data_IF_832545940528
#
_entry.id   IF_832545940528
#
_cell.length_a   1.000
_cell.length_b   1.000
_cell.length_c   1.000
_cell.angle_alpha   90.00
_cell.angle_beta   90.00
_cell.angle_gamma   90.00
#
_symmetry.space_group_name_H-M   'P 1'
#
loop_
_entity.id
_entity.type
_entity.pdbx_description
1 polymer ?
#
# COMPACT_ATOMS: atom_id res chain seq x y z
N UNK A 1 4.98 -22.44 -9.28
CA UNK A 1 5.50 -22.34 -8.13
C UNK A 1 4.58 -21.09 -7.94
N UNK A 2 3.51 -21.00 -6.87
CA UNK A 2 2.64 -19.90 -6.40
C UNK A 2 3.57 -19.02 -5.86
N UNK A 3 4.16 -17.67 -5.84
CA UNK A 3 4.67 -16.62 -4.99
C UNK A 3 3.52 -16.45 -3.98
N UNK A 4 4.10 -16.90 -2.94
CA UNK A 4 3.01 -16.29 -1.51
C UNK A 4 3.22 -15.20 -0.75
N UNK A 5 4.21 -14.66 -1.28
CA UNK A 5 4.37 -12.95 -1.08
C UNK A 5 3.77 -11.95 -1.18
N UNK A 6 2.42 -11.67 -2.24
CA UNK A 6 1.95 -11.11 -2.35
C UNK A 6 3.04 -9.75 -3.56
N UNK A 7 4.22 -10.24 -3.90
CA UNK A 7 4.69 -9.27 -4.68
C UNK A 7 4.41 -9.32 -6.23
N UNK A 8 3.76 -8.39 -6.95
CA UNK A 8 4.31 -8.80 -8.49
C UNK A 8 5.35 -9.09 -9.11
N UNK A 9 5.28 -9.36 -10.43
CA UNK A 9 7.04 -9.70 -10.74
C UNK A 9 7.77 -8.18 -11.14
N UNK A 10 7.05 -7.13 -11.54
CA UNK A 10 7.64 -6.11 -11.52
C UNK A 10 8.09 -5.54 -10.17
N UNK A 11 7.09 -5.93 -9.09
CA UNK A 11 7.86 -5.03 -7.58
C UNK A 11 9.16 -5.73 -7.42
N UNK A 12 8.87 -7.31 -7.77
CA UNK A 12 10.45 -8.09 -7.61
C UNK A 12 11.76 -7.59 -7.95
N UNK A 13 11.13 -7.44 -9.21
CA UNK A 13 12.02 -6.66 -10.27
C UNK A 13 12.88 -5.46 -9.25
N UNK A 14 12.00 -4.10 -8.66
CA UNK A 14 12.43 -3.24 -8.17
C UNK A 14 13.01 -3.39 -6.87
N UNK A 15 12.67 -4.85 -6.11
CA UNK A 15 13.29 -5.05 -4.71
C UNK A 15 14.52 -5.65 -4.85
N UNK A 16 15.11 -6.70 -5.71
CA UNK A 16 15.81 -7.21 -6.16
C UNK A 16 17.01 -6.87 -6.62
N UNK A 17 16.54 -5.33 -7.58
CA UNK A 17 17.70 -5.06 -8.04
C UNK A 17 18.11 -3.76 -7.22
N UNK A 18 17.15 -3.69 -6.09
CA UNK A 18 17.63 -2.62 -5.76
C UNK A 18 17.24 -0.98 -6.07
N UNK A 19 16.10 -0.98 -6.96
CA UNK A 19 15.98 0.16 -8.10
C UNK A 19 14.63 1.04 -7.51
N UNK A 20 14.81 2.58 -7.84
CA UNK A 20 13.68 2.77 -7.70
C UNK A 20 12.28 2.51 -8.84
N UNK A 21 10.90 2.96 -9.14
CA UNK A 21 10.51 2.76 -10.18
C UNK A 21 10.01 4.00 -10.48
N UNK A 22 10.03 4.14 -11.85
CA UNK A 22 9.82 5.73 -12.73
C UNK A 22 8.46 5.62 -13.29
N UNK A 23 8.07 4.13 -13.17
CA UNK A 23 6.27 4.22 -13.75
C UNK A 23 5.03 5.15 -12.88
N UNK A 24 5.40 6.16 -12.90
CA UNK A 24 4.73 7.36 -11.73
C UNK A 24 2.67 7.13 -12.40
N UNK A 25 2.49 6.36 -13.29
CA UNK A 25 1.26 6.49 -14.06
C UNK A 25 0.63 4.90 -13.36
N UNK A 26 1.70 4.25 -12.65
CA UNK A 26 1.04 2.94 -12.11
C UNK A 26 -0.05 2.94 -10.81
N UNK A 27 -1.13 2.21 -10.23
CA UNK A 27 -1.66 2.22 -9.37
C UNK A 27 -1.33 1.96 -8.40
N UNK A 28 -0.59 1.38 -8.03
CA UNK A 28 0.75 1.04 -6.80
C UNK A 28 2.26 2.18 -6.46
N UNK A 29 1.98 2.81 -7.48
CA UNK A 29 3.30 3.93 -7.73
C UNK A 29 3.16 4.72 -6.53
N UNK A 30 3.57 5.18 -5.12
CA UNK A 30 3.71 6.17 -4.32
C UNK A 30 5.04 6.89 -4.12
N UNK A 31 5.18 8.53 -4.02
CA UNK A 31 6.76 9.27 -4.73
C UNK A 31 7.33 8.89 -2.77
N UNK A 32 7.83 7.40 -2.87
CA UNK A 32 8.24 7.10 -1.11
C UNK A 32 9.55 5.92 -1.99
N UNK A 33 10.96 6.92 -2.05
CA UNK A 33 12.15 5.97 -2.93
C UNK A 33 12.43 4.54 -2.05
N UNK A 34 12.39 4.55 -0.13
CA UNK A 34 12.93 3.88 0.59
C UNK A 34 12.16 2.38 0.32
N UNK A 35 10.73 2.26 -0.48
CA UNK A 35 10.49 1.19 -0.74
C UNK A 35 10.35 1.31 -2.46
N UNK A 36 11.57 1.84 -2.63
CA UNK A 36 11.27 1.92 -4.26
C UNK A 36 10.11 2.22 -5.08
N UNK A 37 9.47 3.20 -4.47
CA UNK A 37 8.20 4.06 -5.32
C UNK A 37 7.36 3.21 -5.39
N UNK A 38 6.82 1.58 -4.52
CA UNK A 38 5.81 0.61 -4.44
C UNK A 38 5.22 0.57 -3.53
N UNK A 39 4.13 0.50 -3.41
CA UNK A 39 3.10 0.27 -2.07
C UNK A 39 3.16 -0.92 -2.17
N UNK A 40 3.39 -1.92 -2.84
CA UNK A 40 3.61 -3.41 -2.35
C UNK A 40 5.27 -3.92 -1.73
N UNK A 41 6.00 -3.36 -1.95
CA UNK A 41 7.00 -3.56 -1.26
C UNK A 41 6.77 -2.59 -0.27
N UNK A 42 6.45 -1.61 0.06
CA UNK A 42 6.45 -1.28 1.52
C UNK A 42 5.29 -1.91 2.12
N UNK A 43 4.59 -2.51 1.84
CA UNK A 43 3.84 -3.68 2.52
C UNK A 43 4.88 -4.97 2.88
N UNK A 44 5.38 -5.43 1.73
CA UNK A 44 6.23 -6.70 1.78
C UNK A 44 7.73 -6.51 3.10
N UNK A 45 8.05 -5.08 3.19
CA UNK A 45 9.06 -4.70 4.04
C UNK A 45 8.64 -4.26 5.10
N UNK A 46 7.44 -4.10 5.78
CA UNK A 46 6.58 -4.51 7.08
C UNK A 46 6.71 -5.32 7.75
N UNK A 47 7.65 -6.34 8.02
CA UNK A 47 7.86 -7.52 9.07
C UNK A 47 6.57 -8.76 8.70
N UNK A 48 5.94 -8.46 7.82
CA UNK A 48 4.59 -9.12 7.50
C UNK A 48 3.46 -8.54 8.34
N UNK A 49 3.52 -7.13 9.44
CA UNK A 49 2.43 -6.79 10.15
C UNK A 49 2.02 -5.63 9.07
N UNK A 50 0.55 -5.48 9.42
CA UNK A 50 0.22 -3.93 9.30
C UNK A 50 0.83 -2.91 9.55
N UNK A 51 1.04 -1.67 8.71
CA UNK A 51 1.36 -0.35 8.68
C UNK A 51 0.57 0.77 9.52
N UNK A 52 0.87 0.99 10.48
CA UNK A 52 0.72 2.18 11.23
C UNK A 52 -0.01 3.18 10.42
N UNK A 53 -1.06 3.99 10.76
CA UNK A 53 -1.32 4.99 10.06
C UNK A 53 -0.23 6.41 9.77
N UNK A 54 0.77 5.83 10.82
CA UNK A 54 2.07 6.94 10.76
C UNK A 54 2.81 6.97 9.65
N UNK A 55 3.07 5.39 9.36
CA UNK A 55 3.86 5.09 8.30
C UNK A 55 3.52 4.81 7.10
N UNK A 56 1.79 4.83 7.18
CA UNK A 56 1.32 5.07 5.68
C UNK A 56 1.54 6.53 5.28
N UNK A 57 1.13 7.59 6.53
CA UNK A 57 1.55 9.37 6.40
C UNK A 57 2.55 9.60 5.56
N UNK A 58 3.69 8.79 6.46
CA UNK A 58 4.85 9.35 5.55
C UNK A 58 5.54 9.10 3.77
N UNK A 59 4.80 7.51 3.25
CA UNK A 59 4.63 7.15 2.56
C UNK A 59 3.80 7.79 1.57
N UNK A 60 2.63 8.77 1.79
CA UNK A 60 1.86 9.40 1.07
C UNK A 60 1.84 10.72 1.19
N UNK A 61 3.05 11.15 2.19
CA UNK A 61 3.24 12.45 1.75
C UNK A 61 1.88 13.43 2.17
N UNK A 62 1.14 13.12 3.39
CA UNK A 62 -0.58 13.13 3.82
C UNK A 62 0.47 13.29 5.44
N UNK A 63 -1.00 14.36 5.77
CA UNK A 63 -1.01 14.27 7.34
C UNK A 63 -1.59 13.07 8.33
N UNK A 64 -1.48 12.45 9.51
CA UNK A 64 -1.99 11.20 10.01
C UNK A 64 -3.40 11.45 10.02
N UNK A 65 -3.99 12.86 10.38
CA UNK A 65 -4.97 12.92 10.24
C UNK A 65 -5.71 12.55 8.93
N UNK A 66 -5.23 13.29 8.26
CA UNK A 66 -6.07 13.29 6.58
C UNK A 66 -5.92 11.24 6.41
N UNK A 67 -4.62 10.27 6.85
CA UNK A 67 -5.25 9.39 6.26
C UNK A 67 -5.81 8.24 7.59
N UNK A 68 -6.55 9.11 9.03
CA UNK A 68 -7.12 8.37 9.69
C UNK A 68 -8.98 8.86 9.35
N UNK A 69 -9.45 9.89 8.46
CA UNK A 69 -10.56 10.26 7.62
C UNK A 69 -10.91 9.51 6.91
N UNK A 70 -9.57 9.07 5.66
CA UNK A 70 -9.43 7.99 4.47
C UNK A 70 -10.15 6.48 4.98
N UNK A 71 -9.08 6.60 5.78
CA UNK A 71 -9.51 4.92 6.51
C UNK A 71 -11.05 5.37 7.34
N UNK A 72 -11.70 6.10 8.20
CA UNK A 72 -13.07 6.24 8.34
C UNK A 72 -13.44 5.88 7.74
N UNK A 73 -13.46 6.88 6.26
CA UNK A 73 -14.91 6.94 5.07
C UNK A 73 -14.34 5.42 4.64
N UNK A 74 -13.84 4.62 4.41
CA UNK A 74 -13.29 3.53 3.38
C UNK A 74 -14.11 2.51 4.46
N UNK A 75 -13.80 1.98 5.96
CA UNK A 75 -14.43 1.26 6.58
C UNK A 75 -16.44 1.85 6.95
N UNK A 76 -16.42 2.83 6.88
CA UNK A 76 -18.26 3.59 6.71
C UNK A 76 -18.72 2.80 5.36
N UNK A 77 -17.92 3.03 3.81
CA UNK A 77 -18.28 2.52 2.92
C UNK A 77 -18.73 0.64 3.05
N UNK A 78 -17.17 0.21 3.23
CA UNK A 78 -17.47 -1.05 3.37
C UNK A 78 -18.62 -1.35 4.53
N UNK A 79 -19.01 -1.24 5.06
CA UNK A 79 -19.94 -1.38 6.43
C UNK A 79 -21.42 -1.16 5.89
N UNK A 80 -21.48 -0.48 5.07
CA UNK A 80 -23.07 -0.06 4.06
C UNK A 80 -23.24 -0.95 3.61
N UNK A 81 -21.85 -1.38 2.65
CA UNK A 81 -22.27 -2.74 1.59
C UNK A 81 -22.45 -4.03 2.18
N UNK A 82 -21.46 -4.19 3.26
CA UNK A 82 -21.75 -5.34 3.83
C UNK A 82 -23.33 -5.39 4.92
N UNK A 83 -23.95 -4.66 5.16
CA UNK A 83 -25.65 -4.79 5.26
C UNK A 83 -26.29 -4.43 4.47
N UNK A 84 -26.05 -3.80 3.40
CA UNK A 84 -27.32 -3.77 2.14
C UNK A 84 -27.25 -5.19 0.98
N UNK A 85 -25.89 -6.07 1.48
CA UNK A 85 -25.94 -7.59 0.56
C UNK A 85 -25.40 -8.39 1.41
N UNK A 86 -26.75 -8.97 2.60
CA UNK A 86 -26.06 -10.26 3.37
C UNK A 86 -26.02 -11.42 2.28
N UNK A 87 -24.80 -12.03 1.79
CA UNK A 87 -24.45 -13.24 1.20
C UNK A 87 -25.09 -13.97 2.17
#
# INVERSE_FOLDING_TARGET
>A
MKNYDGLTICARHCKDSDIECHLNDCRMWVDYSKDNNCTLIAIYNNDQKPMTLREIAERLDISFARVKQIETKAFAKLKKHLREKPY
#
